data_IF_547963734916
#
_entry.id   IF_547963734916
#
_cell.length_a   1.000
_cell.length_b   1.000
_cell.length_c   1.000
_cell.angle_alpha   90.00
_cell.angle_beta   90.00
_cell.angle_gamma   90.00
#
_symmetry.space_group_name_H-M   'P 1'
#
loop_
_entity.id
_entity.type
_entity.pdbx_description
1 polymer ?
#
# COMPACT_ATOMS: atom_id res chain seq x y z
N UNK A 1 -29.19 6.19 -9.83
CA UNK A 1 -29.23 7.65 -11.03
C UNK A 1 -28.65 7.39 -12.51
N UNK A 2 -29.89 6.86 -12.89
CA UNK A 2 -29.87 6.90 -14.73
C UNK A 2 -28.40 7.70 -15.54
N UNK A 3 -27.88 6.98 -15.90
CA UNK A 3 -26.81 8.06 -16.50
C UNK A 3 -27.23 7.29 -18.27
N UNK A 4 -27.90 8.59 -18.80
CA UNK A 4 -28.37 9.19 -19.66
C UNK A 4 -27.31 9.11 -20.89
N UNK A 5 -27.15 8.60 -22.02
CA UNK A 5 -26.60 8.35 -23.08
C UNK A 5 -26.58 10.03 -24.07
N UNK A 6 -25.34 10.24 -24.49
CA UNK A 6 -24.91 11.46 -24.45
C UNK A 6 -23.85 11.74 -25.85
N UNK A 7 -23.82 12.58 -26.81
CA UNK A 7 -22.76 12.81 -27.35
C UNK A 7 -21.63 13.99 -26.77
N UNK A 8 -20.28 13.75 -26.36
CA UNK A 8 -19.14 13.94 -25.66
C UNK A 8 -18.67 15.11 -27.09
N UNK A 9 -19.00 16.22 -26.32
CA UNK A 9 -18.85 17.80 -27.14
C UNK A 9 -17.40 18.29 -26.09
N UNK A 10 -17.15 18.16 -24.77
CA UNK A 10 -15.95 18.11 -24.29
C UNK A 10 -15.57 16.92 -23.37
N UNK A 11 -14.73 16.86 -22.95
CA UNK A 11 -13.55 16.47 -21.75
C UNK A 11 -13.30 17.35 -20.53
N UNK A 12 -13.64 17.51 -19.46
CA UNK A 12 -12.83 18.17 -18.08
C UNK A 12 -12.85 16.83 -17.38
N UNK A 13 -11.33 17.31 -16.79
CA UNK A 13 -10.60 16.47 -15.77
C UNK A 13 -10.45 17.36 -14.57
N UNK A 14 -11.29 16.59 -13.59
CA UNK A 14 -10.78 17.68 -12.10
C UNK A 14 -10.15 16.52 -10.80
N UNK A 15 -9.23 17.22 -10.07
CA UNK A 15 -8.83 16.87 -8.86
C UNK A 15 -6.90 16.17 -9.30
N UNK A 16 -7.10 16.42 -10.69
CA UNK A 16 -4.88 16.24 -10.61
C UNK A 16 -4.24 17.24 -10.20
N UNK A 17 -3.10 16.33 -9.48
CA UNK A 17 -1.96 16.53 -9.07
C UNK A 17 -0.29 16.95 -9.59
N UNK A 18 -0.32 15.38 -9.25
CA UNK A 18 0.85 14.90 -10.26
C UNK A 18 0.76 14.58 -11.35
N UNK A 19 -0.39 13.66 -12.10
CA UNK A 19 -0.54 12.79 -13.05
C UNK A 19 -1.27 13.90 -14.02
N UNK A 20 -0.63 13.99 -15.28
CA UNK A 20 -0.79 15.21 -16.67
C UNK A 20 -2.14 14.63 -17.16
N UNK A 21 -2.93 16.06 -17.64
CA UNK A 21 -3.96 15.60 -18.89
C UNK A 21 -3.69 14.55 -19.10
N UNK A 22 -3.01 14.85 -19.81
CA UNK A 22 -2.61 13.93 -21.22
C UNK A 22 -2.00 12.71 -20.90
N UNK A 23 -1.86 12.32 -19.69
CA UNK A 23 -1.60 10.82 -19.50
C UNK A 23 -2.99 10.15 -19.64
N UNK A 24 -3.93 11.21 -18.73
CA UNK A 24 -5.47 10.46 -18.69
C UNK A 24 -5.77 10.32 -20.57
N UNK A 25 -5.92 11.42 -21.00
CA UNK A 25 -6.56 11.02 -22.98
C UNK A 25 -5.02 10.19 -23.36
N UNK A 26 -4.44 9.63 -23.16
CA UNK A 26 -3.98 7.73 -23.43
C UNK A 26 -4.80 6.95 -23.14
N UNK A 27 -5.04 6.95 -21.61
CA UNK A 27 -5.32 6.03 -21.32
C UNK A 27 -7.09 5.49 -21.44
N UNK A 28 -8.03 6.96 -21.52
CA UNK A 28 -9.19 6.55 -21.55
C UNK A 28 -10.18 6.33 -22.68
N UNK A 29 -10.62 5.29 -23.05
CA UNK A 29 -10.98 4.68 -24.41
C UNK A 29 -12.24 5.46 -24.99
N UNK A 30 -11.98 6.86 -24.60
CA UNK A 30 -13.07 8.20 -25.42
C UNK A 30 -12.49 9.05 -25.68
N UNK A 31 -13.22 10.03 -26.86
CA UNK A 31 -13.11 11.22 -27.52
C UNK A 31 -13.74 12.08 -27.52
N UNK A 32 -13.36 13.33 -27.74
CA UNK A 32 -14.97 14.69 -28.17
C UNK A 32 -15.48 13.71 -29.39
N UNK A 33 -16.47 14.00 -29.85
CA UNK A 33 -17.43 13.40 -30.94
C UNK A 33 -17.92 12.06 -30.33
N UNK A 34 -17.68 11.37 -29.60
CA UNK A 34 -18.12 9.90 -28.91
C UNK A 34 -19.39 10.15 -28.64
N UNK A 35 -20.13 9.55 -28.26
CA UNK A 35 -21.51 8.89 -27.43
C UNK A 35 -20.97 8.01 -26.40
N UNK A 36 -21.35 8.53 -25.31
CA UNK A 36 -20.94 7.94 -24.06
C UNK A 36 -22.18 7.13 -23.44
N UNK A 37 -22.47 5.89 -22.76
CA UNK A 37 -23.47 5.82 -22.66
C UNK A 37 -23.01 4.76 -20.75
N UNK A 38 -23.35 4.27 -20.05
CA UNK A 38 -23.38 3.67 -18.91
C UNK A 38 -22.07 2.42 -18.93
N UNK A 39 -21.89 1.47 -20.21
CA UNK A 39 -20.52 0.87 -20.15
C UNK A 39 -19.62 1.70 -20.81
N UNK A 40 -19.61 2.61 -21.46
CA UNK A 40 -18.05 3.70 -21.86
C UNK A 40 -17.64 4.19 -20.69
N UNK A 41 -18.74 4.61 -19.78
CA UNK A 41 -18.26 5.06 -18.40
C UNK A 41 -17.60 4.07 -17.79
N UNK A 42 -18.36 2.79 -17.37
CA UNK A 42 -17.58 1.39 -16.96
C UNK A 42 -16.00 1.74 -17.30
N UNK A 43 -15.90 1.51 -18.80
CA UNK A 43 -14.63 1.17 -19.10
C UNK A 43 -13.69 2.51 -18.93
N UNK A 44 -13.60 3.61 -18.81
CA UNK A 44 -13.31 4.78 -18.63
C UNK A 44 -12.73 4.68 -17.12
N UNK A 45 -13.59 4.19 -15.84
CA UNK A 45 -13.30 3.80 -14.50
C UNK A 45 -12.02 2.85 -14.22
N UNK A 46 -12.46 1.92 -15.39
CA UNK A 46 -11.89 0.40 -15.40
C UNK A 46 -10.43 0.85 -15.94
N UNK A 47 -10.08 1.69 -16.88
CA UNK A 47 -9.10 2.00 -17.29
C UNK A 47 -8.09 3.04 -16.67
N UNK A 48 -8.45 4.24 -15.82
CA UNK A 48 -7.97 5.10 -14.83
C UNK A 48 -7.50 3.96 -13.77
N UNK A 49 -8.12 3.20 -13.23
CA UNK A 49 -8.03 2.42 -12.27
C UNK A 49 -6.88 1.25 -12.14
N UNK A 50 -6.61 0.71 -13.55
CA UNK A 50 -6.07 -0.21 -14.06
C UNK A 50 -4.09 0.49 -14.08
N UNK A 51 -4.22 2.08 -14.05
CA UNK A 51 -2.78 2.62 -13.77
C UNK A 51 -2.39 2.74 -12.36
N UNK A 52 -3.38 2.28 -11.35
CA UNK A 52 -3.20 2.50 -10.19
C UNK A 52 -2.95 3.71 -9.18
N UNK A 53 -2.63 4.66 -10.30
CA UNK A 53 -2.40 6.63 -9.27
C UNK A 53 -4.13 7.06 -8.99
N UNK A 54 -5.09 6.04 -8.94
CA UNK A 54 -6.03 6.64 -8.22
C UNK A 54 -6.95 6.08 -7.33
N UNK A 55 -7.21 6.55 -5.98
CA UNK A 55 -8.05 6.36 -5.16
C UNK A 55 -9.44 6.31 -5.04
N UNK A 56 -9.81 7.13 -6.09
CA UNK A 56 -11.57 7.43 -6.35
C UNK A 56 -11.51 7.97 -7.86
N UNK A 57 -12.38 7.36 -8.67
CA UNK A 57 -12.93 8.04 -10.14
C UNK A 57 -14.44 8.24 -9.80
N UNK A 58 -14.71 9.23 -10.00
CA UNK A 58 -16.08 9.33 -10.93
C UNK A 58 -16.65 10.14 -11.90
N UNK A 59 -17.46 9.46 -12.49
CA UNK A 59 -17.70 10.27 -14.02
C UNK A 59 -19.62 11.04 -13.80
N UNK A 60 -19.34 12.19 -14.16
CA UNK A 60 -20.31 13.18 -14.46
C UNK A 60 -20.73 13.90 -15.63
N UNK A 61 -21.43 14.78 -15.40
CA UNK A 61 -22.26 15.46 -16.81
C UNK A 61 -22.26 16.71 -16.25
N UNK A 62 -22.14 17.51 -17.14
CA UNK A 62 -22.42 18.83 -17.25
C UNK A 62 -22.75 19.42 -18.86
N UNK A 63 -24.17 19.40 -18.96
CA UNK A 63 -24.67 19.79 -20.30
C UNK A 63 -23.80 18.82 -21.44
N UNK A 64 -23.20 18.40 -22.68
CA UNK A 64 -22.76 17.50 -23.09
C UNK A 64 -20.93 17.78 -23.18
N UNK A 65 -20.84 18.03 -21.52
CA UNK A 65 -19.15 18.25 -21.33
C UNK A 65 -19.27 16.99 -20.43
N UNK A 66 -18.39 16.09 -20.62
CA UNK A 66 -18.12 14.57 -19.53
C UNK A 66 -16.82 15.11 -18.78
N UNK A 67 -17.69 15.13 -17.45
CA UNK A 67 -16.31 15.25 -16.34
C UNK A 67 -16.21 14.01 -15.87
N UNK A 68 -14.56 14.08 -15.66
CA UNK A 68 -13.62 13.57 -15.22
C UNK A 68 -13.83 13.55 -14.11
N UNK A 69 -13.43 13.33 -12.58
CA UNK A 69 -13.32 13.39 -10.95
C UNK A 69 -12.50 13.25 -10.39
N UNK A 70 -11.02 12.86 -10.51
CA UNK A 70 -10.14 11.89 -9.73
C UNK A 70 -9.68 12.48 -8.43
N UNK A 71 -9.23 11.18 -7.81
CA UNK A 71 -8.60 11.32 -5.92
C UNK A 71 -7.35 10.84 -6.38
N UNK A 72 -6.95 11.56 -6.84
CA UNK A 72 -5.12 11.09 -6.91
C UNK A 72 -4.49 10.25 -5.55
N UNK A 73 -3.83 8.85 -5.72
CA UNK A 73 -2.90 8.71 -4.45
C UNK A 73 -2.03 9.69 -4.11
N UNK A 74 -1.27 9.58 -3.24
CA UNK A 74 0.46 10.33 -2.78
C UNK A 74 0.79 9.38 -3.15
N UNK A 75 2.36 10.08 -3.77
CA UNK A 75 3.77 9.37 -3.31
C UNK A 75 4.25 9.45 -2.41
N UNK A 76 5.41 8.23 -1.98
CA UNK A 76 5.77 8.33 -1.01
C UNK A 76 6.88 9.47 -1.22
N UNK A 77 7.59 9.99 -0.41
CA UNK A 77 8.42 11.09 -0.03
C UNK A 77 9.89 10.63 0.36
N UNK A 78 9.32 10.10 1.73
CA UNK A 78 10.19 9.55 2.85
C UNK A 78 9.76 8.40 3.86
N UNK A 79 10.73 7.47 4.10
CA UNK A 79 10.49 6.06 4.60
C UNK A 79 11.17 6.35 5.71
N UNK A 80 11.03 6.47 7.07
CA UNK A 80 11.73 6.45 8.09
C UNK A 80 11.41 4.79 8.86
N UNK A 81 12.64 4.07 9.40
CA UNK A 81 12.30 3.15 10.58
C UNK A 81 13.28 3.26 11.45
N UNK A 82 12.22 2.96 12.83
CA UNK A 82 12.70 3.46 14.24
C UNK A 82 12.41 2.28 15.06
N UNK A 83 13.04 1.77 16.09
CA UNK A 83 13.54 0.56 17.37
C UNK A 83 13.71 -0.60 16.52
N UNK A 84 14.14 -1.13 15.59
CA UNK A 84 14.82 -2.13 15.12
C UNK A 84 15.94 -2.42 15.01
N UNK A 85 16.60 -2.63 16.67
CA UNK A 85 17.59 -3.39 16.64
C UNK A 85 18.02 -4.78 16.30
N UNK A 86 16.99 -5.73 16.24
CA UNK A 86 17.26 -7.16 16.01
C UNK A 86 17.68 -7.05 14.26
N UNK A 87 16.57 -6.48 13.62
CA UNK A 87 16.76 -6.64 12.35
C UNK A 87 17.21 -5.18 11.82
N UNK A 88 18.57 -5.22 10.61
CA UNK A 88 19.17 -3.92 10.18
C UNK A 88 17.91 -3.14 9.30
N UNK A 89 18.01 -2.12 9.23
CA UNK A 89 17.59 -1.13 8.87
C UNK A 89 17.26 -0.88 7.52
N UNK A 90 18.53 -1.20 6.70
CA UNK A 90 19.25 -1.63 5.27
C UNK A 90 18.53 -2.45 4.59
N UNK A 91 17.97 -3.79 5.47
CA UNK A 91 17.52 -5.07 5.43
C UNK A 91 16.00 -4.80 5.14
N UNK A 92 15.56 -4.54 6.05
CA UNK A 92 13.72 -3.79 6.29
C UNK A 92 13.40 -2.82 5.06
N UNK A 93 14.54 -1.65 4.75
CA UNK A 93 13.94 -0.71 3.37
C UNK A 93 14.19 -1.93 1.77
N UNK A 94 15.23 -2.83 1.96
CA UNK A 94 15.10 -3.85 0.66
C UNK A 94 13.98 -4.27 0.79
N UNK A 95 13.71 -5.12 1.56
CA UNK A 95 12.27 -5.94 1.64
C UNK A 95 11.24 -4.90 1.19
N UNK A 96 10.89 -3.56 2.10
CA UNK A 96 9.80 -2.70 1.67
C UNK A 96 9.77 -2.27 0.19
N UNK A 97 10.93 -1.93 -0.64
CA UNK A 97 11.00 -2.02 -1.97
C UNK A 97 10.94 -2.79 -2.82
N UNK A 98 10.74 -4.31 -2.31
CA UNK A 98 10.32 -5.68 -2.94
C UNK A 98 8.91 -5.78 -3.16
N UNK A 99 8.27 -4.77 -2.41
CA UNK A 99 6.94 -5.08 -2.17
C UNK A 99 6.48 -3.61 -2.78
N UNK A 100 7.38 -2.92 -3.51
CA UNK A 100 7.05 -1.36 -4.01
C UNK A 100 6.51 -0.16 -3.31
N UNK A 101 6.57 -0.62 -1.87
CA UNK A 101 7.14 0.42 -1.16
C UNK A 101 8.53 1.42 -0.85
N UNK A 102 8.59 2.00 -1.59
CA UNK A 102 9.87 3.38 -1.40
C UNK A 102 9.57 4.24 -1.70
N UNK A 103 10.85 5.33 -1.55
CA UNK A 103 10.64 6.80 -1.91
C UNK A 103 10.08 6.78 -3.53
N UNK A 104 9.38 8.12 -3.69
CA UNK A 104 8.92 8.41 -5.22
C UNK A 104 7.68 7.29 -5.84
N UNK A 105 7.53 6.12 -5.52
CA UNK A 105 6.38 5.25 -5.90
C UNK A 105 4.96 5.43 -5.27
N UNK A 106 3.97 5.34 -5.69
CA UNK A 106 2.57 5.41 -5.58
C UNK A 106 2.11 4.39 -3.83
N UNK A 107 1.70 5.47 -3.19
CA UNK A 107 1.45 4.58 -1.77
C UNK A 107 0.09 4.05 -2.19
N UNK A 108 0.16 2.93 -1.62
CA UNK A 108 -0.60 2.04 -1.49
C UNK A 108 -1.21 1.46 -0.21
N UNK A 109 -2.04 1.50 0.53
CA UNK A 109 -2.59 1.14 2.11
C UNK A 109 -2.50 -0.19 1.97
N UNK A 110 -3.49 -0.56 0.75
CA UNK A 110 -3.60 -2.42 1.00
C UNK A 110 -2.27 -3.20 1.37
N UNK A 111 -1.16 -2.39 0.85
CA UNK A 111 0.32 -3.02 0.53
C UNK A 111 1.00 -2.68 2.02
N UNK A 112 0.74 -1.72 2.47
CA UNK A 112 1.65 -0.92 3.38
C UNK A 112 0.78 -1.85 4.97
N UNK A 113 -0.60 -2.91 4.94
CA UNK A 113 -0.90 -2.87 5.61
C UNK A 113 0.07 -4.64 5.71
N UNK A 114 -0.11 -5.42 4.50
CA UNK A 114 0.32 -6.20 4.66
C UNK A 114 1.74 -6.44 5.10
N UNK A 115 2.73 -4.96 4.36
CA UNK A 115 3.97 -4.92 4.56
C UNK A 115 3.97 -4.96 7.01
N UNK A 116 3.15 -4.44 7.37
CA UNK A 116 3.08 -4.38 9.07
C UNK A 116 2.62 -6.04 9.30
N UNK A 117 2.12 -6.58 8.66
CA UNK A 117 1.93 -8.20 9.12
C UNK A 117 2.68 -9.09 8.63
N UNK A 118 3.85 -8.49 7.93
CA UNK A 118 4.75 -9.81 7.81
C UNK A 118 5.61 -8.90 8.40
N UNK A 119 6.29 -7.79 8.71
CA UNK A 119 6.91 -7.38 9.84
C UNK A 119 7.05 -7.65 11.08
N UNK A 120 5.51 -8.09 11.68
CA UNK A 120 5.27 -8.66 12.97
C UNK A 120 5.85 -9.94 12.96
N UNK A 121 5.65 -10.83 11.34
CA UNK A 121 5.59 -12.49 11.55
C UNK A 121 7.13 -12.45 11.87
N UNK A 122 8.10 -11.77 10.79
CA UNK A 122 9.61 -11.84 10.59
C UNK A 122 9.87 -11.64 11.98
N UNK A 123 9.52 -10.52 13.21
CA UNK A 123 9.93 -10.34 14.46
C UNK A 123 9.66 -12.14 14.96
N UNK A 124 8.78 -12.31 14.89
CA UNK A 124 8.02 -13.41 15.71
C UNK A 124 8.71 -15.21 15.41
N UNK A 125 9.17 -14.72 14.47
CA UNK A 125 10.11 -16.05 13.79
C UNK A 125 11.49 -15.85 13.93
N UNK A 126 12.26 -14.65 14.53
CA UNK A 126 13.04 -14.11 15.34
C UNK A 126 13.25 -14.51 16.66
N UNK A 127 12.48 -14.83 17.43
CA UNK A 127 12.16 -15.47 18.95
C UNK A 127 11.02 -14.31 19.42
N UNK A 128 10.85 -13.13 18.73
CA UNK A 128 10.48 -11.55 19.27
C UNK A 128 8.83 -11.79 19.39
N UNK A 129 8.01 -12.58 20.06
CA UNK A 129 6.34 -13.23 19.51
C UNK A 129 5.92 -11.72 20.20
N UNK A 130 6.27 -10.16 21.03
CA UNK A 130 5.81 -9.83 21.63
C UNK A 130 5.73 -8.07 20.78
N UNK A 131 6.35 -8.63 19.86
CA UNK A 131 6.71 -7.16 19.21
C UNK A 131 5.48 -6.54 18.36
N UNK A 132 5.54 -5.04 18.52
CA UNK A 132 4.68 -4.38 17.71
C UNK A 132 5.32 -3.63 16.79
N UNK A 133 4.30 -3.11 15.55
CA UNK A 133 4.79 -2.08 14.84
C UNK A 133 3.63 -1.31 14.68
N UNK A 134 3.97 0.17 14.55
CA UNK A 134 3.06 1.15 14.65
C UNK A 134 3.50 2.03 13.02
N UNK A 135 2.60 2.44 12.51
CA UNK A 135 3.18 2.90 11.20
C UNK A 135 2.13 4.32 11.12
N UNK A 136 3.08 5.28 11.45
CA UNK A 136 2.45 6.53 10.58
C UNK A 136 2.79 7.11 9.38
N UNK A 137 1.17 7.92 9.06
CA UNK A 137 1.20 8.42 7.50
C UNK A 137 1.11 9.60 7.97
N UNK A 138 2.24 10.40 7.32
CA UNK A 138 2.36 11.92 7.47
C UNK A 138 1.69 12.68 5.87
N UNK A 139 1.05 13.55 6.00
CA UNK A 139 0.76 13.87 4.62
C UNK A 139 1.30 14.92 4.52
N UNK A 140 2.22 15.43 3.18
CA UNK A 140 2.91 16.47 2.88
C UNK A 140 2.27 17.18 1.52
N UNK A 141 2.54 18.26 1.42
CA UNK A 141 2.62 19.34 0.18
C UNK A 141 2.41 18.42 -1.16
N UNK A 142 1.81 18.70 -1.94
CA UNK A 142 2.20 17.91 -3.44
C UNK A 142 1.32 16.55 -3.88
N UNK A 143 0.48 16.51 -2.84
CA UNK A 143 0.21 15.26 -2.70
C UNK A 143 1.14 14.33 -2.48
N UNK A 144 2.28 14.22 -1.75
CA UNK A 144 2.84 13.18 -0.70
C UNK A 144 3.08 12.96 -0.10
N UNK A 145 3.67 11.95 0.70
CA UNK A 145 3.13 11.24 2.24
C UNK A 145 4.72 10.79 2.98
N UNK A 146 4.87 11.10 3.91
CA UNK A 146 5.92 10.16 4.95
C UNK A 146 5.30 8.77 5.72
N UNK A 147 6.30 7.91 5.64
CA UNK A 147 5.69 6.62 6.15
C UNK A 147 6.72 6.62 7.59
N UNK A 148 6.69 6.72 8.67
CA UNK A 148 7.31 6.43 9.89
C UNK A 148 7.02 5.42 10.32
N UNK A 149 7.70 4.77 10.36
CA UNK A 149 7.60 2.63 10.80
C UNK A 149 8.20 2.65 12.39
N UNK A 150 7.65 2.56 13.49
CA UNK A 150 8.00 2.15 14.70
C UNK A 150 8.16 0.87 15.03
N UNK A 151 8.98 0.16 15.78
CA UNK A 151 9.08 -0.85 16.11
C UNK A 151 9.06 -1.11 17.11
N UNK A 152 8.13 -1.91 18.27
CA UNK A 152 8.56 -2.23 19.65
C UNK A 152 8.93 -3.50 19.12
N UNK A 153 10.37 -4.06 19.25
CA UNK A 153 10.81 -5.20 19.56
C UNK A 153 9.70 -6.31 20.62
N UNK A 154 9.50 -5.65 21.90
CA UNK A 154 9.84 -6.40 22.49
C UNK A 154 10.21 -7.21 23.54
N UNK A 155 9.72 -8.21 24.07
CA UNK A 155 11.28 -9.05 25.11
C UNK A 155 11.82 -9.96 24.26
N UNK A 156 12.57 -10.64 24.14
CA UNK A 156 13.27 -11.82 23.53
C UNK A 156 12.84 -13.06 24.33
N UNK A 157 11.86 -13.81 23.56
CA UNK A 157 11.61 -15.11 24.49
C UNK A 157 13.11 -16.09 24.88
N UNK A 158 12.91 -16.17 26.25
CA UNK A 158 14.14 -17.30 26.37
C UNK A 158 13.49 -18.39 26.82
N UNK A 159 14.33 -19.94 26.73
CA UNK A 159 13.55 -20.75 27.52
C UNK A 159 14.38 -21.01 29.13
N UNK A 160 13.57 -20.79 29.96
CA UNK A 160 13.41 -20.84 30.92
C UNK A 160 13.93 -22.45 32.03
N UNK A 161 13.35 -23.46 31.19
CA UNK A 161 13.56 -24.72 31.86
C UNK A 161 12.68 -25.53 30.27
N UNK A 162 13.19 -26.60 30.14
CA UNK A 162 13.29 -27.94 29.57
C UNK A 162 12.94 -29.01 30.01
N UNK A 163 11.44 -29.42 30.20
CA UNK A 163 11.40 -30.28 30.90
C UNK A 163 11.29 -31.87 30.44
N UNK A 164 12.26 -32.74 30.24
CA UNK A 164 12.25 -34.07 29.38
C UNK A 164 11.46 -35.08 30.42
N UNK A 165 9.83 -35.72 29.62
CA UNK A 165 9.10 -36.33 30.35
C UNK A 165 9.35 -37.95 29.63
N UNK A 166 9.54 -38.82 30.47
CA UNK A 166 9.27 -40.42 29.76
C UNK A 166 10.95 -41.17 29.44
N UNK A 167 11.65 -40.01 29.61
CA UNK A 167 13.40 -40.75 29.49
C UNK A 167 13.66 -41.78 30.84
N UNK A 168 13.29 -43.33 30.25
CA UNK A 168 14.04 -43.98 31.50
C UNK A 168 15.76 -44.59 31.06
N UNK A 169 15.82 -44.25 29.83
CA UNK A 169 17.47 -44.76 29.88
C UNK A 169 18.78 -43.60 29.89
N UNK A 170 18.42 -42.52 29.73
CA UNK A 170 19.16 -41.20 29.96
C UNK A 170 18.58 -40.37 31.07
N UNK A 171 19.69 -39.43 31.88
CA UNK A 171 19.24 -38.57 32.66
C UNK A 171 19.05 -37.38 31.64
N UNK A 172 18.51 -36.17 32.52
CA UNK A 172 17.97 -34.90 31.95
C UNK A 172 19.32 -34.23 31.53
N UNK A 173 20.42 -34.24 32.16
CA UNK A 173 21.46 -33.54 32.48
C UNK A 173 22.03 -34.17 30.95
N UNK A 174 22.07 -35.76 30.68
CA UNK A 174 22.86 -35.86 29.47
C UNK A 174 22.19 -35.62 28.83
N UNK A 175 20.64 -35.79 28.25
CA UNK A 175 19.75 -35.18 26.89
C UNK A 175 20.26 -33.63 26.93
N UNK A 176 20.24 -33.32 27.75
CA UNK A 176 20.39 -31.50 27.96
C UNK A 176 22.05 -30.99 27.36
N UNK A 177 23.16 -31.86 27.60
CA UNK A 177 23.94 -31.72 27.22
C UNK A 177 24.31 -32.22 25.35
N UNK A 178 23.62 -33.20 24.79
CA UNK A 178 23.76 -33.64 23.52
C UNK A 178 23.03 -32.69 22.10
#
# INVERSE_FOLDING_TARGET
>A
MSFDEFLVSDIRIIGLQRVSTGSIFNVIPISVGDRIDLRKSSDIVRSLFSTEQFDDIQIGKDGNTLIITVVERPSISEISISGNKALKTEQLLESLDGVGIKEGEVYKRSTLEKVKSELVRSYASNGRYGAGVIIDELIQPRNRLNINIEVDEGNSAKIEKINIIGNEIFSDEELLLS
#
